data_IF_834871707556
#
_entry.id   IF_834871707556
#
_cell.length_a   1.000
_cell.length_b   1.000
_cell.length_c   1.000
_cell.angle_alpha   90.00
_cell.angle_beta   90.00
_cell.angle_gamma   90.00
#
_symmetry.space_group_name_H-M   'P 1'
#
loop_
_entity.id
_entity.type
_entity.pdbx_description
1 polymer ?
#
# COMPACT_ATOMS: atom_id res chain seq x y z
N UNK A 1 6.12 16.87 18.66
CA UNK A 1 4.70 16.29 18.16
C UNK A 1 4.83 15.34 18.49
N UNK A 2 3.87 14.48 19.30
CA UNK A 2 3.78 12.56 19.40
C UNK A 2 3.00 12.21 17.95
N UNK A 3 4.02 11.29 17.91
CA UNK A 3 3.52 10.03 16.73
C UNK A 3 2.23 9.63 16.82
N UNK A 4 1.27 9.78 15.81
CA UNK A 4 -0.14 9.40 15.83
C UNK A 4 -0.46 8.07 16.09
N UNK A 5 0.89 7.32 15.44
CA UNK A 5 0.98 5.79 15.08
C UNK A 5 1.61 5.55 16.32
N UNK A 6 0.71 4.37 16.70
CA UNK A 6 1.16 3.67 17.83
C UNK A 6 2.15 2.67 17.16
N UNK A 7 3.37 2.19 17.89
CA UNK A 7 3.61 0.48 17.55
C UNK A 7 3.28 -0.47 18.29
N UNK A 8 2.68 -1.57 18.06
CA UNK A 8 2.29 -2.63 19.57
C UNK A 8 2.80 -3.85 19.41
N UNK A 9 3.03 -4.41 18.20
CA UNK A 9 3.86 -5.91 18.30
C UNK A 9 4.04 -6.66 17.10
N UNK A 10 5.54 -6.93 17.18
CA UNK A 10 6.21 -7.95 16.10
C UNK A 10 5.61 -9.37 16.15
N UNK A 11 5.13 -10.46 14.99
CA UNK A 11 5.42 -11.47 14.81
C UNK A 11 5.99 -11.58 13.88
N UNK A 12 6.29 -13.57 14.00
CA UNK A 12 7.10 -13.81 12.68
C UNK A 12 5.75 -14.40 11.64
N UNK A 13 6.09 -14.46 10.36
CA UNK A 13 4.88 -14.29 9.66
C UNK A 13 5.85 -15.36 8.45
N UNK A 14 5.58 -16.50 8.33
CA UNK A 14 5.84 -17.27 7.48
C UNK A 14 4.78 -16.85 5.72
N UNK A 15 5.70 -17.06 4.87
CA UNK A 15 4.47 -16.87 3.46
C UNK A 15 5.18 -17.62 2.37
N UNK A 16 4.72 -17.93 1.19
CA UNK A 16 5.21 -18.30 0.33
C UNK A 16 6.34 -17.53 -0.03
N UNK A 17 6.64 -16.56 -0.27
CA UNK A 17 7.43 -15.79 -0.67
C UNK A 17 8.95 -15.32 0.57
N UNK A 18 8.84 -16.53 1.73
CA UNK A 18 9.58 -16.64 2.98
C UNK A 18 9.40 -15.94 4.14
N UNK A 19 9.73 -16.11 4.90
CA UNK A 19 9.57 -15.54 6.18
C UNK A 19 9.71 -13.98 6.89
N UNK A 20 8.85 -13.16 6.70
CA UNK A 20 8.26 -11.98 7.19
C UNK A 20 8.44 -11.90 9.02
N UNK A 21 8.95 -10.24 9.09
CA UNK A 21 8.28 -10.10 10.70
C UNK A 21 7.08 -9.17 10.04
N UNK A 22 6.27 -9.52 11.08
CA UNK A 22 4.77 -8.46 10.82
C UNK A 22 4.87 -7.71 11.69
N UNK A 23 5.05 -6.07 11.92
CA UNK A 23 4.62 -5.65 12.84
C UNK A 23 3.30 -4.98 12.97
N UNK A 24 2.52 -4.54 13.96
CA UNK A 24 1.05 -3.76 14.00
C UNK A 24 1.36 -2.37 14.57
N UNK A 25 0.34 -1.84 13.84
CA UNK A 25 0.50 -0.21 14.13
C UNK A 25 -1.09 0.17 14.62
N UNK A 26 -1.23 0.91 15.45
CA UNK A 26 -2.65 1.70 15.39
C UNK A 26 -2.47 3.13 15.47
N UNK A 27 -3.91 3.76 14.57
CA UNK A 27 -3.36 5.33 14.42
C UNK A 27 -4.90 5.38 15.59
N UNK A 28 -3.84 6.68 16.31
CA UNK A 28 -4.86 6.94 18.25
C UNK A 28 -5.87 7.43 17.82
N UNK A 29 -6.14 8.34 16.55
CA UNK A 29 -6.94 9.58 16.25
C UNK A 29 -8.02 8.58 15.47
N UNK A 30 -8.16 7.26 14.86
CA UNK A 30 -9.38 6.58 14.14
C UNK A 30 -9.43 5.55 14.62
N UNK A 31 -8.30 4.70 15.62
CA UNK A 31 -8.71 3.33 16.03
C UNK A 31 -8.38 2.57 14.72
N UNK A 32 -7.76 2.85 13.71
CA UNK A 32 -7.57 2.40 12.55
C UNK A 32 -6.55 1.49 12.54
N UNK A 33 -6.14 0.21 12.17
CA UNK A 33 -4.98 -0.86 12.46
C UNK A 33 -4.08 -1.18 11.21
N UNK A 34 -2.77 -0.42 10.81
CA UNK A 34 -2.31 -0.99 10.07
C UNK A 34 -1.30 -2.27 10.49
N UNK A 35 -0.43 -2.64 9.15
CA UNK A 35 0.45 -3.71 9.41
C UNK A 35 1.79 -2.71 8.65
N UNK A 36 3.14 -3.81 8.60
CA UNK A 36 4.08 -3.44 7.78
C UNK A 36 5.12 -5.21 8.59
N UNK A 37 5.02 -5.37 7.17
CA UNK A 37 6.36 -6.84 6.46
C UNK A 37 7.32 -5.89 6.36
N UNK A 38 8.33 -7.06 7.18
CA UNK A 38 10.01 -6.41 7.37
C UNK A 38 10.49 -7.91 6.74
N UNK A 39 11.83 -7.75 6.55
CA UNK A 39 12.71 -9.06 5.98
C UNK A 39 13.97 -8.25 6.29
N UNK A 40 15.08 -8.65 6.59
CA UNK A 40 16.90 -7.89 7.22
C UNK A 40 16.34 -7.30 8.09
N UNK A 41 17.54 -6.17 7.43
CA UNK A 41 17.89 -4.89 8.89
C UNK A 41 18.35 -3.84 7.96
N UNK A 42 18.40 -2.80 8.48
CA UNK A 42 18.73 -1.44 7.54
C UNK A 42 20.33 -0.67 8.41
N UNK A 43 20.75 -1.47 9.09
CA UNK A 43 22.00 -0.92 9.77
C UNK A 43 23.26 0.06 9.44
N UNK A 44 22.97 -0.39 7.90
CA UNK A 44 24.51 0.03 6.98
C UNK A 44 23.72 1.66 6.55
N UNK A 45 22.78 1.62 6.42
CA UNK A 45 22.28 3.27 6.63
C UNK A 45 21.64 3.53 4.78
N UNK A 46 21.71 2.21 4.21
CA UNK A 46 21.51 2.60 3.06
C UNK A 46 19.69 2.58 2.25
N UNK A 47 19.43 3.22 1.21
CA UNK A 47 18.09 3.58 1.25
C UNK A 47 17.33 2.04 1.14
N UNK A 48 16.40 1.74 1.75
CA UNK A 48 15.62 0.22 1.62
C UNK A 48 14.21 0.01 0.81
N UNK A 49 14.76 -0.96 0.42
CA UNK A 49 13.61 -1.38 -0.61
C UNK A 49 12.41 -1.56 0.09
N UNK A 50 11.28 -0.43 -0.54
CA UNK A 50 9.79 -0.69 0.30
C UNK A 50 8.71 -0.51 -0.68
N UNK A 51 7.47 -1.05 -0.55
CA UNK A 51 6.52 -0.63 -0.93
C UNK A 51 5.48 -0.48 0.01
N UNK A 52 4.53 0.28 -0.46
CA UNK A 52 3.43 1.44 0.11
C UNK A 52 2.14 0.75 -0.55
N UNK A 53 1.09 -0.49 -0.06
CA UNK A 53 0.41 -0.75 -0.43
C UNK A 53 -1.30 -0.59 0.15
N UNK A 54 -2.03 0.15 -0.68
CA UNK A 54 -3.07 0.09 0.45
C UNK A 54 -4.36 -0.77 0.18
N UNK A 55 -4.89 -1.74 1.09
CA UNK A 55 -5.82 -2.51 1.15
C UNK A 55 -6.90 -2.72 0.18
N UNK A 56 -6.72 -3.67 -0.63
CA UNK A 56 -7.74 -4.05 -1.77
C UNK A 56 -8.40 -5.48 -1.23
N UNK A 57 -9.17 -5.45 -0.92
CA UNK A 57 -9.83 -7.20 0.14
C UNK A 57 -10.35 -7.77 -1.95
N UNK A 58 -10.88 -7.20 -2.62
CA UNK A 58 -11.20 -8.13 -4.03
C UNK A 58 -9.69 -8.34 -4.60
N UNK A 59 -8.91 -7.18 -4.51
CA UNK A 59 -7.44 -8.14 -5.74
C UNK A 59 -6.73 -8.73 -4.28
N UNK A 60 -6.51 -8.17 -3.13
CA UNK A 60 -5.72 -8.77 -2.18
C UNK A 60 -5.47 -10.42 -2.03
N UNK A 61 -7.77 -10.87 -2.49
CA UNK A 61 -7.60 -12.23 -0.88
C UNK A 61 -8.63 -12.71 -1.95
N UNK A 62 -9.26 -11.96 -2.97
CA UNK A 62 -10.41 -12.40 -3.68
C UNK A 62 -9.84 -12.87 -5.32
N UNK A 63 -8.63 -12.49 -5.39
CA UNK A 63 -8.08 -13.11 -6.90
C UNK A 63 -9.11 -11.57 -8.03
N UNK A 64 -9.43 -10.67 -7.60
CA UNK A 64 -10.04 -9.90 -8.24
C UNK A 64 -9.31 -9.29 -9.60
N UNK A 65 -9.73 -9.58 -10.78
CA UNK A 65 -9.62 -8.73 -12.04
C UNK A 65 -9.23 -7.87 -12.22
N UNK A 66 -10.48 -7.12 -11.55
CA UNK A 66 -10.75 -5.46 -11.92
C UNK A 66 -9.63 -4.47 -11.30
N UNK A 67 -8.53 -5.11 -10.55
CA UNK A 67 -7.58 -4.19 -10.15
C UNK A 67 -6.27 -5.21 -10.37
N UNK A 68 -5.15 -4.55 -10.08
CA UNK A 68 -3.69 -5.49 -10.52
C UNK A 68 -3.29 -5.41 -8.59
N UNK A 69 -3.81 -5.20 -7.91
CA UNK A 69 -3.29 -4.79 -6.09
C UNK A 69 -2.83 -5.96 -5.54
N UNK A 70 -3.79 -7.47 -6.32
CA UNK A 70 -3.11 -8.94 -5.84
C UNK A 70 -1.61 -9.04 -6.37
N UNK A 71 -1.52 -9.22 -7.58
CA UNK A 71 -0.38 -9.30 -8.62
C UNK A 71 0.59 -8.14 -7.92
N UNK A 72 0.45 -7.24 -7.77
CA UNK A 72 1.12 -5.74 -7.03
C UNK A 72 2.28 -5.92 -5.40
N UNK A 73 0.87 -6.94 -4.32
CA UNK A 73 1.44 -7.14 -3.34
C UNK A 73 1.89 -8.38 -3.45
N UNK A 74 1.52 -9.34 -4.32
CA UNK A 74 2.96 -11.09 -4.90
C UNK A 74 4.21 -10.58 -5.33
N UNK A 75 4.28 -9.42 -6.36
CA UNK A 75 5.17 -8.75 -6.59
C UNK A 75 6.19 -8.06 -5.91
N UNK A 76 5.50 -7.42 -5.21
CA UNK A 76 6.76 -7.09 -3.95
C UNK A 76 7.29 -7.48 -2.97
N UNK A 77 6.63 -8.60 -2.43
CA UNK A 77 6.85 -9.72 -1.51
C UNK A 77 8.39 -10.48 -2.44
N UNK A 78 7.92 -10.69 -3.69
CA UNK A 78 8.78 -11.47 -3.79
C UNK A 78 10.24 -10.47 -4.50
N UNK A 79 9.85 -9.40 -4.24
CA UNK A 79 11.24 -7.98 -4.68
C UNK A 79 12.06 -8.26 -3.22
N UNK A 80 11.45 -7.92 -2.29
CA UNK A 80 11.67 -7.96 -0.66
C UNK A 80 12.70 -9.42 -0.79
N UNK A 81 12.31 -10.61 -1.09
CA UNK A 81 12.48 -11.96 -0.65
C UNK A 81 13.88 -12.36 -1.30
N UNK A 82 13.75 -11.41 -2.98
CA UNK A 82 14.93 -11.62 -3.62
C UNK A 82 15.91 -10.85 -3.33
N UNK A 83 15.77 -9.81 -2.74
CA UNK A 83 16.47 -8.83 -1.97
C UNK A 83 17.29 -9.05 -0.56
N UNK A 84 16.51 -10.00 -0.04
CA UNK A 84 16.72 -10.33 1.53
C UNK A 84 16.36 -9.15 2.33
N UNK A 85 16.31 -8.35 1.96
CA UNK A 85 15.44 -6.73 2.81
C UNK A 85 14.44 -6.18 2.41
N UNK A 86 13.95 -5.45 3.13
CA UNK A 86 12.67 -4.57 2.47
C UNK A 86 11.61 -4.45 3.13
N UNK A 87 11.16 -3.50 3.16
CA UNK A 87 9.38 -3.69 4.05
C UNK A 87 8.42 -3.06 2.73
N UNK A 88 7.36 -3.51 3.48
CA UNK A 88 6.07 -3.54 2.99
C UNK A 88 5.17 -2.75 3.79
N UNK A 89 4.81 -1.78 3.59
CA UNK A 89 4.10 -0.98 4.36
C UNK A 89 2.06 -1.24 3.94
N UNK A 90 0.96 -1.68 4.59
CA UNK A 90 0.29 -2.26 4.08
C UNK A 90 -1.19 -1.69 5.14
N UNK A 91 -1.25 0.11 4.75
CA UNK A 91 -2.25 0.06 4.90
C UNK A 91 -3.55 0.07 4.70
N UNK A 92 -4.97 0.30 5.77
CA UNK A 92 -5.91 -0.54 5.71
C UNK A 92 -6.98 0.87 5.55
N UNK A 93 -6.74 1.26 4.02
CA UNK A 93 -7.63 2.27 3.78
C UNK A 93 -8.50 1.99 2.27
N UNK A 94 -9.14 0.65 2.18
CA UNK A 94 -9.81 0.23 1.21
C UNK A 94 -10.96 1.07 0.69
N UNK A 95 -10.52 1.20 -0.43
CA UNK A 95 -11.42 1.45 -1.80
C UNK A 95 -11.00 2.94 -1.59
N UNK A 96 -9.46 3.49 -1.79
CA UNK A 96 -8.45 4.46 -1.99
C UNK A 96 -9.54 5.04 -0.80
N UNK A 97 -9.60 5.00 0.69
CA UNK A 97 -10.16 5.38 1.85
C UNK A 97 -11.55 5.67 2.17
N UNK A 98 -12.35 5.53 0.65
CA UNK A 98 -13.81 5.71 1.05
C UNK A 98 -14.63 4.35 1.84
N UNK A 99 -13.83 3.20 2.24
CA UNK A 99 -14.14 2.19 2.66
C UNK A 99 -14.90 1.13 1.78
N UNK A 100 -15.09 -0.16 2.22
CA UNK A 100 -15.48 -1.14 0.94
C UNK A 100 -16.85 -1.09 0.65
N UNK A 101 -17.88 -0.68 1.48
CA UNK A 101 -18.99 -0.92 0.81
C UNK A 101 -19.08 0.37 -0.28
N UNK A 102 -18.37 1.26 -0.27
CA UNK A 102 -18.73 2.46 -0.48
C UNK A 102 -17.60 1.99 -2.10
N UNK A 103 -16.95 1.09 -2.32
CA UNK A 103 -16.29 0.49 -3.55
C UNK A 103 -17.09 -0.50 -4.14
N UNK A 104 -17.56 -1.17 -3.64
CA UNK A 104 -18.72 -2.05 -4.12
C UNK A 104 -20.33 -1.26 -4.75
N UNK A 105 -20.36 -0.18 -4.24
CA UNK A 105 -20.82 1.02 -4.65
C UNK A 105 -21.13 1.74 -5.87
N UNK A 106 -19.35 1.63 -5.91
CA UNK A 106 -18.81 2.25 -7.32
C UNK A 106 -18.34 1.07 -8.33
N UNK A 107 -17.85 -0.22 -7.96
CA UNK A 107 -18.26 -1.07 -8.55
C UNK A 107 -19.64 -1.33 -8.97
N UNK A 108 -20.84 -1.25 -8.64
CA UNK A 108 -21.85 -1.24 -9.12
C UNK A 108 -22.25 -0.31 -10.51
N UNK A 109 -21.48 0.96 -9.71
CA UNK A 109 -21.96 1.81 -10.99
C UNK A 109 -21.03 1.65 -12.49
N UNK A 110 -19.81 1.48 -11.76
CA UNK A 110 -18.84 0.86 -13.46
C UNK A 110 -19.70 -0.40 -14.08
N UNK A 111 -20.30 -1.13 -13.84
CA UNK A 111 -20.96 -2.07 -14.13
C UNK A 111 -22.28 -1.38 -15.06
N UNK A 112 -22.15 -0.08 -14.84
CA UNK A 112 -23.59 0.59 -15.52
C UNK A 112 -23.12 0.97 -16.55
N UNK A 113 -21.99 1.42 -16.93
CA UNK A 113 -20.74 1.89 -17.75
C UNK A 113 -19.94 3.44 -17.03
N UNK A 114 -19.92 3.74 -15.87
CA UNK A 114 -19.51 4.84 -15.73
C UNK A 114 -17.78 4.68 -15.29
N UNK A 115 -16.86 5.17 -15.29
CA UNK A 115 -15.84 5.11 -15.20
C UNK A 115 -15.18 5.68 -13.79
N UNK A 116 -14.10 5.24 -12.81
CA UNK A 116 -14.02 5.57 -11.41
C UNK A 116 -14.23 6.82 -11.12
N UNK A 117 -13.98 7.93 -11.70
CA UNK A 117 -14.22 9.10 -11.32
C UNK A 117 -15.55 9.45 -10.93
N UNK A 118 -16.46 9.11 -12.44
CA UNK A 118 -17.75 9.30 -12.11
C UNK A 118 -18.61 8.56 -10.98
N UNK A 119 -17.88 7.74 -10.84
CA UNK A 119 -18.74 6.75 -9.78
C UNK A 119 -18.69 7.33 -8.60
N UNK A 120 -17.22 7.81 -8.21
CA UNK A 120 -17.22 8.03 -6.77
C UNK A 120 -18.10 9.46 -6.62
N UNK A 121 -18.02 10.85 -7.92
CA UNK A 121 -18.98 11.58 -7.85
C UNK A 121 -19.93 11.86 -7.51
N UNK A 122 -21.08 10.73 -8.43
CA UNK A 122 -22.42 10.07 -8.15
C UNK A 122 -22.74 9.78 -7.03
N UNK A 123 -21.61 9.11 -6.16
CA UNK A 123 -22.05 8.62 -4.67
C UNK A 123 -21.55 9.95 -3.58
N UNK A 124 -20.96 11.06 -4.28
CA UNK A 124 -20.67 12.12 -3.21
C UNK A 124 -19.66 11.72 -2.78
N UNK A 125 -18.56 11.04 -3.05
CA UNK A 125 -17.43 10.69 -2.45
C UNK A 125 -16.02 11.31 -2.96
N UNK A 126 -15.12 11.22 -2.29
CA UNK A 126 -13.46 11.69 -2.79
C UNK A 126 -13.45 10.73 -3.60
N UNK A 127 -12.67 11.02 -4.91
CA UNK A 127 -11.69 10.11 -5.74
C UNK A 127 -10.76 9.43 -5.10
N UNK A 128 -9.85 10.42 -4.66
CA UNK A 128 -9.01 9.37 -3.37
C UNK A 128 -8.81 10.67 -2.10
N UNK A 129 -9.15 9.41 -1.09
CA UNK A 129 -8.94 9.67 0.21
C UNK A 129 -7.81 9.47 1.19
N UNK A 130 -6.59 8.68 0.77
CA UNK A 130 -5.72 8.17 1.25
C UNK A 130 -4.88 8.77 2.44
N UNK A 131 -4.16 8.88 3.21
CA UNK A 131 -3.51 9.40 3.95
C UNK A 131 -2.16 8.76 3.89
N UNK A 132 -1.59 9.08 3.20
CA UNK A 132 0.24 8.55 3.04
C UNK A 132 1.01 8.76 4.14
N UNK A 133 0.79 10.34 5.01
CA UNK A 133 1.31 9.84 5.80
C UNK A 133 1.65 9.70 6.94
N UNK A 134 0.69 7.67 7.39
CA UNK A 134 0.63 7.19 7.97
C UNK A 134 1.83 6.51 7.58
N UNK A 135 1.93 6.06 6.51
CA UNK A 135 3.62 5.22 5.69
C UNK A 135 4.86 5.91 6.61
N UNK A 136 4.75 7.02 6.39
CA UNK A 136 5.80 8.14 6.92
C UNK A 136 6.22 7.80 8.51
N UNK A 137 4.99 7.65 9.08
CA UNK A 137 5.29 7.54 10.80
C UNK A 137 5.72 5.61 11.07
N UNK A 138 5.30 5.16 9.89
CA UNK A 138 5.35 3.79 10.40
C UNK A 138 6.75 3.57 9.74
N UNK A 139 7.60 4.15 8.61
CA UNK A 139 9.18 4.27 8.35
C UNK A 139 9.54 4.57 9.66
N UNK A 140 9.31 5.39 10.28
CA UNK A 140 10.29 6.37 11.50
C UNK A 140 10.04 5.10 12.47
N UNK A 141 9.08 4.40 12.85
CA UNK A 141 9.11 3.54 13.94
C UNK A 141 9.87 2.65 13.94
N UNK A 142 10.23 2.31 12.16
CA UNK A 142 11.29 0.76 12.07
C UNK A 142 12.22 1.48 11.85
N UNK A 143 12.62 2.90 12.26
CA UNK A 143 14.19 3.32 11.74
C UNK A 143 14.52 3.24 10.17
N UNK A 144 13.84 3.54 9.24
CA UNK A 144 13.91 3.81 8.03
C UNK A 144 14.45 4.93 7.54
N UNK A 145 15.35 5.77 7.19
CA UNK A 145 15.38 7.02 6.75
C UNK A 145 15.55 7.45 5.66
N UNK A 146 15.20 6.33 4.61
CA UNK A 146 15.39 6.41 3.02
C UNK A 146 14.71 5.45 2.21
N UNK A 147 14.35 5.43 1.74
CA UNK A 147 13.44 4.45 0.47
C UNK A 147 13.59 4.51 -0.78
N UNK A 148 13.86 2.63 -1.45
CA UNK A 148 13.78 2.63 -2.89
C UNK A 148 12.49 2.23 -2.87
N UNK A 149 11.53 2.96 -3.61
CA UNK A 149 10.13 2.94 -3.66
C UNK A 149 9.43 2.00 -4.92
N UNK A 150 8.92 0.86 -4.55
CA UNK A 150 8.35 0.01 -5.60
C UNK A 150 6.78 0.88 -6.18
N UNK A 151 6.88 1.21 -7.27
CA UNK A 151 5.75 2.01 -7.90
C UNK A 151 5.64 2.29 -9.46
N UNK A 152 4.47 2.21 -9.96
CA UNK A 152 3.94 2.04 -11.23
C UNK A 152 3.54 3.77 -11.40
N UNK A 153 3.44 4.49 -10.42
CA UNK A 153 2.36 5.75 -10.50
C UNK A 153 3.64 7.02 -10.46
N UNK A 154 4.31 7.20 -11.12
CA UNK A 154 4.94 8.67 -10.98
C UNK A 154 4.36 9.65 -10.27
N UNK A 155 2.55 10.18 -10.46
CA UNK A 155 2.43 10.99 -10.05
C UNK A 155 2.28 10.76 -8.39
N UNK A 156 2.35 9.36 -7.84
CA UNK A 156 1.86 9.14 -5.96
C UNK A 156 3.06 9.76 -5.83
N UNK A 157 4.15 9.88 -6.42
CA UNK A 157 5.65 10.07 -5.72
C UNK A 157 5.84 11.74 -4.99
N UNK A 158 5.05 12.19 -5.55
CA UNK A 158 5.16 13.88 -4.87
C UNK A 158 4.29 14.03 -3.91
N UNK A 159 2.63 13.18 -3.89
CA UNK A 159 2.36 12.89 -2.56
C UNK A 159 2.85 12.49 -1.37
N UNK A 160 3.52 11.42 -1.79
CA UNK A 160 4.50 10.81 -1.00
C UNK A 160 5.63 11.59 0.41
N UNK A 161 6.74 12.28 -1.12
CA UNK A 161 7.24 13.00 -0.67
C UNK A 161 7.00 14.50 0.34
N UNK A 162 5.77 14.94 -0.12
CA UNK A 162 4.61 15.98 0.68
C UNK A 162 4.52 15.41 2.27
N UNK A 163 4.28 14.13 1.75
CA UNK A 163 4.25 13.48 3.32
C UNK A 163 5.41 13.22 4.01
N UNK A 164 6.63 13.45 3.35
CA UNK A 164 7.74 13.26 4.73
C UNK A 164 8.69 11.92 4.05
N UNK A 165 8.25 11.15 3.27
CA UNK A 165 8.78 10.00 3.00
C UNK A 165 10.23 10.67 1.86
N UNK A 166 11.64 10.10 2.29
CA UNK A 166 12.74 10.65 1.82
C UNK A 166 12.43 9.47 0.64
N UNK A 167 12.36 9.40 -0.78
CA UNK A 167 12.30 8.32 -1.75
C UNK A 167 14.06 8.67 -2.32
N UNK A 168 14.63 7.87 -2.36
CA UNK A 168 16.10 7.99 -3.08
C UNK A 168 15.64 7.67 -4.46
N UNK A 169 14.85 6.51 -4.86
CA UNK A 169 14.92 6.03 -6.09
C UNK A 169 13.31 5.50 -6.21
N UNK A 170 12.93 5.35 -7.44
CA UNK A 170 11.57 4.99 -8.19
C UNK A 170 12.08 3.91 -8.16
N UNK A 171 11.53 2.72 -8.17
CA UNK A 171 11.53 1.20 -8.91
C UNK A 171 10.57 1.01 -9.72
N UNK A 172 10.25 0.51 -10.76
CA UNK A 172 8.73 -0.05 -11.56
C UNK A 172 8.58 -1.70 -10.69
N UNK A 173 7.12 -1.80 -10.47
CA UNK A 173 6.50 -2.99 -9.91
C UNK A 173 6.10 -4.12 -10.75
N UNK A 174 6.93 -4.68 -11.67
CA UNK A 174 6.45 -5.30 -12.75
C UNK A 174 5.15 -6.66 -12.51
N UNK A 175 4.34 -6.45 -12.94
CA UNK A 175 3.23 -7.25 -12.65
C UNK A 175 2.41 -7.47 -14.36
N UNK A 176 2.07 -9.07 -14.43
CA UNK A 176 1.19 -9.57 -15.85
C UNK A 176 0.14 -8.54 -16.20
N UNK A 177 -0.37 -8.54 -17.83
CA UNK A 177 -1.52 -7.46 -18.14
C UNK A 177 -2.18 -8.20 -18.27
N UNK A 178 -3.45 -7.84 -17.46
CA UNK A 178 -4.95 -8.36 -17.36
C UNK A 178 -5.85 -7.59 -18.22
N UNK A 179 -6.75 -8.33 -19.47
CA UNK A 179 -7.51 -7.02 -20.13
C UNK A 179 -8.75 -6.47 -19.39
N UNK A 180 -9.21 -6.64 -17.75
CA UNK A 180 -10.21 -6.11 -17.40
C UNK A 180 -9.36 -4.57 -16.91
N UNK A 181 -8.33 -4.60 -16.61
CA UNK A 181 -7.81 -3.74 -16.14
C UNK A 181 -7.72 -2.63 -17.22
N UNK A 182 -7.62 -2.62 -18.57
CA UNK A 182 -7.63 -1.79 -19.27
C UNK A 182 -9.08 -0.78 -19.36
N UNK A 183 -9.21 -1.02 -18.64
CA UNK A 183 -11.36 -0.70 -18.29
C UNK A 183 -11.02 0.34 -16.64
N UNK A 184 -9.86 0.30 -15.88
CA UNK A 184 -9.43 0.92 -14.79
C UNK A 184 -8.77 1.60 -14.65
N UNK A 185 -7.75 1.66 -15.75
CA UNK A 185 -7.08 2.81 -16.29
C UNK A 185 -7.16 3.81 -16.89
#
# INVERSE_FOLDING_TARGET
MDNPIRYLTPCRLPTEYGVFTMHGFEDSRSGQEHIALTMGDWRDGAPVLSRIHSECLTGDALASQKCDCGPQLQAAMRAVQAEGRGVIVYLRQEGRGIGLINKIRAYALQDQGMDTVEANLALGLPVDARDFSIAKHIFDHLGVASVRLLTNNPEKLQTMRDSGINIAERLPLLVGRNPELQNYL
#
